data_IF_320733978218
#
_entry.id   IF_320733978218
#
_cell.length_a   1.000
_cell.length_b   1.000
_cell.length_c   1.000
_cell.angle_alpha   90.00
_cell.angle_beta   90.00
_cell.angle_gamma   90.00
#
_symmetry.space_group_name_H-M   'P 1'
#
loop_
_entity.id
_entity.type
_entity.pdbx_description
1 polymer ?
#
# COMPACT_ATOMS: atom_id res chain seq x y z
N UNK A 1 -45.22 -11.01 -2.27
CA UNK A 1 -43.47 -11.76 -1.97
C UNK A 1 -43.16 -11.57 -0.94
N UNK A 2 -42.50 -11.74 -0.36
CA UNK A 2 -41.78 -11.94 0.97
C UNK A 2 -40.26 -11.72 0.47
N UNK A 3 -39.90 -9.77 0.70
CA UNK A 3 -38.57 -9.34 0.60
C UNK A 3 -37.85 -9.97 1.66
N UNK A 4 -36.44 -10.97 1.43
CA UNK A 4 -35.86 -11.55 2.47
C UNK A 4 -35.04 -9.93 2.53
N UNK A 5 -34.10 -10.02 3.97
CA UNK A 5 -33.51 -8.77 4.22
C UNK A 5 -31.59 -9.22 3.28
N UNK A 6 -31.19 -8.13 2.48
CA UNK A 6 -29.78 -8.87 1.75
C UNK A 6 -29.07 -8.90 2.80
N UNK A 7 -27.78 -9.82 2.37
CA UNK A 7 -27.04 -10.41 3.42
C UNK A 7 -26.28 -9.30 3.93
N UNK A 8 -25.69 -8.93 5.24
CA UNK A 8 -24.81 -8.05 5.50
C UNK A 8 -23.64 -8.12 5.24
N UNK A 9 -23.12 -7.12 4.77
CA UNK A 9 -21.79 -7.90 3.83
C UNK A 9 -20.69 -7.99 5.04
N UNK A 10 -19.93 -9.63 5.08
CA UNK A 10 -19.75 -10.02 5.81
C UNK A 10 -18.17 -9.19 6.17
N UNK A 11 -17.71 -8.36 7.53
CA UNK A 11 -16.92 -7.23 7.77
C UNK A 11 -15.85 -8.75 7.69
N UNK A 12 -14.90 -8.27 7.44
CA UNK A 12 -13.35 -8.78 6.66
C UNK A 12 -12.67 -9.15 7.91
N UNK A 13 -12.44 -10.39 7.95
CA UNK A 13 -12.08 -10.83 9.70
C UNK A 13 -10.88 -9.91 10.50
N UNK A 14 -10.98 -8.91 11.51
CA UNK A 14 -10.04 -7.91 11.90
C UNK A 14 -9.32 -8.88 12.99
N UNK A 15 -7.86 -8.28 13.03
CA UNK A 15 -7.51 -8.88 14.06
C UNK A 15 -7.42 -7.82 14.83
N UNK A 16 -7.97 -8.38 15.99
CA UNK A 16 -8.35 -7.52 17.34
C UNK A 16 -7.56 -7.65 18.73
N UNK A 17 -6.88 -6.14 19.26
CA UNK A 17 -5.82 -6.11 19.75
C UNK A 17 -6.72 -5.85 21.11
N UNK A 18 -6.19 -6.04 22.18
CA UNK A 18 -6.88 -5.23 23.17
C UNK A 18 -5.51 -4.41 24.03
N UNK A 19 -6.20 -2.80 24.19
CA UNK A 19 -4.98 -1.89 24.40
C UNK A 19 -5.45 -1.51 26.23
N UNK A 20 -4.29 -1.52 26.96
CA UNK A 20 -4.40 -1.07 28.39
C UNK A 20 -3.68 0.20 28.23
N UNK A 21 -4.92 1.30 28.46
CA UNK A 21 -3.92 2.42 27.78
C UNK A 21 -3.96 3.17 29.58
N UNK A 22 -3.05 4.22 29.64
CA UNK A 22 -2.90 4.64 30.81
C UNK A 22 -4.32 6.06 31.20
N UNK A 23 -4.54 6.07 32.36
CA UNK A 23 -5.68 7.44 32.36
C UNK A 23 -5.95 8.55 31.49
N UNK A 24 -6.69 9.08 31.33
CA UNK A 24 -6.76 10.15 30.66
C UNK A 24 -6.59 9.61 29.30
N UNK A 25 -5.85 9.05 28.51
CA UNK A 25 -5.61 8.46 27.18
C UNK A 25 -6.11 8.15 26.22
N UNK A 26 -7.40 7.67 26.88
CA UNK A 26 -8.66 7.26 25.71
C UNK A 26 -9.48 8.38 25.27
N UNK A 27 -9.46 9.30 26.49
CA UNK A 27 -10.33 10.66 25.74
C UNK A 27 -9.42 11.57 25.39
N UNK A 28 -8.27 11.85 24.97
CA UNK A 28 -7.34 12.64 24.59
C UNK A 28 -7.38 11.53 22.82
N UNK A 29 -7.75 10.19 22.73
CA UNK A 29 -7.85 9.74 21.27
C UNK A 29 -9.05 10.02 20.86
N UNK A 30 -9.74 10.26 21.81
CA UNK A 30 -11.26 10.68 21.20
C UNK A 30 -11.12 11.62 20.63
N UNK A 31 -10.83 12.45 21.64
CA UNK A 31 -10.83 14.35 20.92
C UNK A 31 -10.03 14.42 19.61
N UNK A 32 -9.25 13.71 20.16
CA UNK A 32 -8.34 13.35 18.08
C UNK A 32 -9.04 12.96 16.92
N UNK A 33 -9.69 11.76 17.42
CA UNK A 33 -10.72 10.95 16.26
C UNK A 33 -11.45 12.03 15.84
N UNK A 34 -12.68 13.13 17.00
CA UNK A 34 -13.29 14.04 16.40
C UNK A 34 -13.06 14.89 15.79
N UNK A 35 -11.87 15.40 16.13
CA UNK A 35 -11.24 16.39 15.67
C UNK A 35 -10.75 16.23 14.19
N UNK A 36 -10.14 14.80 13.74
CA UNK A 36 -10.36 14.72 12.38
C UNK A 36 -11.39 13.83 11.70
N UNK A 37 -12.46 14.18 12.21
CA UNK A 37 -13.89 13.51 11.69
C UNK A 37 -13.62 12.10 11.60
N UNK A 38 -13.04 11.39 12.28
CA UNK A 38 -12.38 9.41 12.18
C UNK A 38 -13.01 8.89 13.57
N UNK A 39 -13.50 7.73 13.49
CA UNK A 39 -13.87 6.65 14.57
C UNK A 39 -12.58 6.79 15.33
N UNK A 40 -12.72 6.34 16.44
CA UNK A 40 -11.96 6.05 17.59
C UNK A 40 -10.17 5.14 16.92
N UNK A 41 -11.07 4.19 16.77
CA UNK A 41 -10.75 3.11 16.07
C UNK A 41 -9.42 3.46 14.41
N UNK A 42 -10.21 3.82 13.86
CA UNK A 42 -9.56 5.10 12.62
C UNK A 42 -8.68 5.50 13.10
N UNK A 43 -8.63 6.58 13.92
CA UNK A 43 -7.48 7.03 14.42
C UNK A 43 -6.43 6.67 14.89
N UNK A 44 -6.88 5.51 15.68
CA UNK A 44 -5.67 4.78 16.39
C UNK A 44 -4.92 4.04 15.22
N UNK A 45 -5.38 3.51 14.43
CA UNK A 45 -5.01 2.57 12.87
C UNK A 45 -4.01 3.53 12.46
N UNK A 46 -4.29 4.91 12.32
CA UNK A 46 -3.86 6.15 11.41
C UNK A 46 -2.60 6.31 11.94
N UNK A 47 -2.77 6.62 13.04
CA UNK A 47 -1.70 6.89 14.07
C UNK A 47 -0.31 5.82 13.99
N UNK A 48 -0.68 4.67 13.93
CA UNK A 48 -0.06 3.43 13.54
C UNK A 48 0.64 3.61 12.97
N UNK A 49 0.16 3.42 11.42
CA UNK A 49 0.24 3.33 10.32
C UNK A 49 1.29 4.70 10.00
N UNK A 50 1.51 6.29 10.47
CA UNK A 50 2.00 6.51 10.72
C UNK A 50 3.60 6.59 11.55
N UNK A 51 3.33 6.20 12.38
CA UNK A 51 5.09 5.82 13.23
C UNK A 51 5.07 4.36 12.91
N UNK A 52 4.93 3.04 12.20
CA UNK A 52 4.91 1.83 11.69
C UNK A 52 4.06 1.82 10.25
N UNK A 53 5.15 2.62 9.57
CA UNK A 53 4.17 1.67 7.80
C UNK A 53 4.05 0.80 7.37
N UNK A 54 3.73 0.48 6.69
CA UNK A 54 3.37 -0.78 6.01
C UNK A 54 4.80 -0.96 5.30
N UNK A 55 5.65 -1.83 5.36
CA UNK A 55 6.76 -2.30 4.80
C UNK A 55 6.34 -2.99 3.42
N UNK A 56 6.03 -2.29 2.63
CA UNK A 56 5.70 -3.16 1.34
C UNK A 56 7.03 -3.61 0.89
N UNK A 57 7.29 -5.18 1.01
CA UNK A 57 8.39 -5.76 0.22
C UNK A 57 8.26 -4.80 -1.19
N UNK A 58 9.87 -4.83 -1.49
CA UNK A 58 9.48 -4.37 -2.86
C UNK A 58 9.19 -4.87 -3.96
N UNK A 59 9.27 -6.26 -3.83
CA UNK A 59 9.01 -7.61 -4.94
C UNK A 59 7.63 -7.57 -4.76
N UNK A 60 6.54 -7.29 -3.79
CA UNK A 60 5.55 -7.18 -3.96
C UNK A 60 4.62 -5.83 -4.73
N UNK A 61 5.18 -4.50 -4.05
CA UNK A 61 5.47 -3.67 -5.11
C UNK A 61 5.40 -3.62 -6.80
N UNK A 62 6.49 -4.45 -7.01
CA UNK A 62 6.97 -4.43 -8.31
C UNK A 62 5.65 -5.32 -8.80
N UNK A 63 5.18 -6.83 -8.49
CA UNK A 63 3.96 -7.53 -8.61
C UNK A 63 2.43 -6.55 -9.17
N UNK A 64 2.55 -5.88 -8.31
CA UNK A 64 1.30 -4.32 -8.22
C UNK A 64 1.72 -3.42 -9.55
N UNK A 65 3.04 -3.72 -9.81
CA UNK A 65 3.61 -2.68 -11.32
C UNK A 65 3.26 -3.40 -12.38
N UNK A 66 3.51 -4.53 -12.35
CA UNK A 66 3.78 -5.29 -13.45
C UNK A 66 1.95 -5.88 -13.58
N UNK A 67 1.25 -6.15 -12.85
CA UNK A 67 0.00 -6.64 -12.85
C UNK A 67 -0.99 -5.17 -13.50
N UNK A 68 -0.45 -3.56 -12.74
CA UNK A 68 -0.96 -2.36 -13.27
C UNK A 68 -0.36 -2.07 -15.03
N UNK A 69 0.74 -2.81 -14.62
CA UNK A 69 1.42 -2.22 -16.44
C UNK A 69 0.90 -3.31 -17.26
N UNK A 70 0.24 -4.69 -17.44
CA UNK A 70 -0.72 -5.63 -17.77
C UNK A 70 -2.18 -5.19 -18.64
N UNK A 71 -2.99 -3.87 -17.22
CA UNK A 71 -3.90 -3.66 -17.49
C UNK A 71 -4.05 -2.31 -18.55
N UNK A 72 -2.96 -1.92 -17.87
CA UNK A 72 -3.04 -0.22 -18.41
C UNK A 72 -2.25 -0.14 -19.88
N UNK A 73 -1.59 -1.13 -20.53
CA UNK A 73 -0.73 -1.00 -21.32
C UNK A 73 -1.87 -1.64 -22.44
N UNK A 74 -3.15 -1.56 -22.38
CA UNK A 74 -4.13 -1.92 -23.34
C UNK A 74 -5.18 -0.45 -23.50
N UNK A 75 -4.70 0.64 -22.57
CA UNK A 75 -5.70 1.79 -22.46
C UNK A 75 -5.31 3.05 -22.46
N UNK A 76 -5.71 4.23 -22.00
CA UNK A 76 -5.39 5.40 -22.04
C UNK A 76 -4.62 6.08 -21.13
N UNK A 77 -4.21 4.89 -20.38
CA UNK A 77 -2.80 5.44 -19.29
C UNK A 77 -1.83 4.91 -19.45
N UNK A 78 -1.46 4.29 -21.12
CA UNK A 78 -0.31 3.50 -20.84
C UNK A 78 0.45 4.76 -20.43
N UNK A 79 1.05 5.90 -20.85
CA UNK A 79 2.18 7.03 -20.52
C UNK A 79 2.38 7.08 -19.19
N UNK A 80 1.06 6.93 -18.47
CA UNK A 80 1.12 7.22 -16.68
C UNK A 80 2.14 5.93 -16.30
N UNK A 81 1.43 4.84 -16.90
CA UNK A 81 1.96 3.58 -16.34
C UNK A 81 3.85 3.53 -16.52
N UNK A 82 4.09 3.96 -17.94
CA UNK A 82 5.37 3.86 -18.47
C UNK A 82 6.38 5.38 -17.27
N UNK A 83 5.56 6.64 -17.26
CA UNK A 83 6.34 7.32 -15.88
C UNK A 83 6.42 6.90 -14.61
N UNK A 84 5.71 6.12 -14.29
CA UNK A 84 5.66 5.44 -13.06
C UNK A 84 6.95 4.61 -12.56
N UNK A 85 6.80 3.53 -13.42
CA UNK A 85 8.15 2.89 -14.40
C UNK A 85 9.46 3.13 -13.89
N UNK A 86 9.37 4.60 -14.66
CA UNK A 86 10.88 5.56 -14.81
C UNK A 86 11.10 5.88 -13.04
N UNK A 87 10.00 6.42 -12.75
CA UNK A 87 10.01 7.30 -11.44
C UNK A 87 10.96 6.50 -11.06
N UNK A 88 10.08 4.98 -10.39
CA UNK A 88 10.34 3.81 -9.51
C UNK A 88 11.77 3.43 -9.82
N UNK A 89 12.26 2.99 -11.02
CA UNK A 89 13.94 3.14 -11.37
C UNK A 89 14.17 4.08 -11.59
N UNK A 90 14.18 4.66 -11.11
CA UNK A 90 14.98 6.13 -10.78
C UNK A 90 15.62 6.09 -9.66
N UNK A 91 14.47 6.02 -8.67
CA UNK A 91 14.58 5.70 -7.11
C UNK A 91 15.16 4.83 -6.36
N UNK A 92 15.12 3.65 -7.33
CA UNK A 92 15.42 2.41 -6.85
C UNK A 92 17.15 2.31 -6.97
N UNK A 93 17.78 3.31 -8.19
CA UNK A 93 18.82 3.19 -8.42
C UNK A 93 19.46 4.09 -7.41
N UNK A 94 18.99 5.07 -7.55
CA UNK A 94 19.48 5.92 -5.88
C UNK A 94 19.63 5.23 -4.42
N UNK A 95 19.24 3.95 -4.37
CA UNK A 95 18.76 3.17 -2.73
C UNK A 95 19.44 1.65 -3.12
N UNK A 96 20.41 1.60 -3.24
CA UNK A 96 21.14 0.30 -4.06
C UNK A 96 20.88 -1.08 -3.23
N UNK A 97 20.62 -0.74 -1.95
CA UNK A 97 20.00 -1.22 -0.53
C UNK A 97 19.01 -2.33 -0.88
N UNK A 98 17.66 -1.36 -2.01
CA UNK A 98 16.79 -2.06 -2.14
C UNK A 98 16.52 -2.52 -3.91
N UNK A 99 17.87 -3.07 -4.18
CA UNK A 99 17.89 -3.50 -5.83
C UNK A 99 17.91 -5.31 -5.77
N UNK A 100 18.66 -5.48 -4.95
CA UNK A 100 18.61 -7.04 -4.70
C UNK A 100 17.09 -7.47 -4.41
N UNK A 101 16.46 -8.26 -5.18
CA UNK A 101 15.55 -8.89 -5.79
C UNK A 101 14.50 -8.27 -6.82
N UNK A 102 15.03 -7.01 -7.04
CA UNK A 102 13.88 -6.14 -7.93
C UNK A 102 14.69 -6.31 -9.34
N UNK A 103 15.15 -6.95 -10.06
CA UNK A 103 16.22 -6.68 -10.89
C UNK A 103 14.85 -7.36 -11.85
N UNK A 104 15.11 -8.91 -11.63
CA UNK A 104 14.02 -9.20 -12.49
C UNK A 104 13.05 -9.44 -12.91
N UNK A 105 12.27 -8.74 -12.43
CA UNK A 105 11.00 -7.83 -12.34
C UNK A 105 10.70 -6.38 -13.17
N UNK A 106 11.60 -5.92 -12.70
CA UNK A 106 11.77 -4.25 -13.50
C UNK A 106 12.45 -4.73 -15.00
N UNK A 107 13.59 -5.77 -14.75
CA UNK A 107 13.81 -5.79 -16.84
C UNK A 107 12.95 -6.53 -17.02
N UNK A 108 11.65 -7.08 -16.92
CA UNK A 108 10.63 -7.71 -17.74
C UNK A 108 9.29 -6.73 -17.42
N UNK A 109 9.49 -5.61 -16.85
CA UNK A 109 8.16 -4.34 -17.13
C UNK A 109 8.67 -3.62 -17.87
N UNK A 110 9.99 -3.17 -18.15
CA UNK A 110 10.58 -1.77 -19.40
C UNK A 110 11.88 -2.39 -20.16
N UNK A 111 11.80 -3.65 -20.42
CA UNK A 111 12.62 -4.64 -21.41
C UNK A 111 13.90 -3.43 -21.27
N UNK A 112 14.27 -3.91 -19.58
CA UNK A 112 15.55 -2.42 -19.81
C UNK A 112 16.72 -3.54 -20.17
N UNK A 113 18.29 -2.90 -20.59
CA UNK A 113 19.30 -3.56 -20.72
C UNK A 113 19.82 -4.08 -19.35
N UNK A 114 20.56 -5.19 -19.34
CA UNK A 114 21.68 -5.74 -17.86
C UNK A 114 21.98 -4.74 -17.43
N UNK A 115 22.58 -5.11 -16.01
CA UNK A 115 23.17 -4.01 -15.37
C UNK A 115 24.71 -4.21 -15.88
N UNK A 116 25.06 -2.96 -15.82
CA UNK A 116 26.39 -2.71 -16.86
C UNK A 116 28.13 -3.56 -15.96
N UNK A 117 27.56 -4.48 -15.20
CA UNK A 117 28.69 -5.18 -14.40
C UNK A 117 28.22 -7.41 -14.57
N UNK A 118 27.67 -7.16 -16.11
CA UNK A 118 27.66 -8.77 -16.61
C UNK A 118 28.46 -8.95 -17.79
#
# INVERSE_FOLDING_TARGET
MQIEPMPKPQAQPQDKYVLRLPDGMRDRIKAAAERNGRSMNAEIVATLDEKYPRIYPISALIKDIEEFHRIAASGPNHQVAEHLANVLTKSLKEHPEYWEGAEETIRKAIQLPPHPDE
#
